data_IF_708662191969
#
_entry.id   IF_708662191969
#
_cell.length_a   1.000
_cell.length_b   1.000
_cell.length_c   1.000
_cell.angle_alpha   90.00
_cell.angle_beta   90.00
_cell.angle_gamma   90.00
#
_symmetry.space_group_name_H-M   'P 1'
#
loop_
_entity.id
_entity.type
_entity.pdbx_description
1 polymer ?
#
# COMPACT_ATOMS: atom_id res chain seq x y z
N UNK A 1 29.46 -17.16 -6.30
CA UNK A 1 29.43 -15.57 -6.71
C UNK A 1 28.13 -15.26 -5.21
N UNK A 2 28.18 -14.33 -4.81
CA UNK A 2 26.70 -13.38 -3.96
C UNK A 2 25.79 -13.83 -5.32
N UNK A 3 24.40 -13.95 -4.25
CA UNK A 3 23.37 -14.37 -5.64
C UNK A 3 22.83 -12.83 -5.50
N UNK A 4 22.46 -12.49 -6.67
CA UNK A 4 21.93 -10.82 -7.13
C UNK A 4 21.17 -10.51 -6.02
N UNK A 5 20.35 -11.41 -5.22
CA UNK A 5 19.34 -10.91 -3.97
C UNK A 5 20.54 -10.68 -2.43
N UNK A 6 21.83 -10.86 -2.29
CA UNK A 6 22.15 -11.02 -0.84
C UNK A 6 22.69 -9.24 -1.14
N UNK A 7 22.91 -9.62 0.55
CA UNK A 7 23.02 -8.24 1.08
C UNK A 7 24.61 -7.77 0.16
N UNK A 8 25.18 -8.67 -0.02
CA UNK A 8 26.47 -8.28 -0.38
C UNK A 8 26.84 -8.25 -1.69
N UNK A 9 25.71 -8.54 -2.78
CA UNK A 9 25.82 -7.76 -3.93
C UNK A 9 25.46 -6.55 -4.53
N UNK A 10 24.72 -6.15 -2.88
CA UNK A 10 23.80 -4.32 -3.15
C UNK A 10 24.88 -3.61 -2.42
N UNK A 11 25.90 -4.12 -1.32
CA UNK A 11 26.91 -3.35 -0.79
C UNK A 11 27.78 -2.28 -2.53
N UNK A 12 27.62 -1.03 -1.72
CA UNK A 12 27.99 -0.03 -3.17
C UNK A 12 29.71 0.33 -2.84
N UNK A 13 30.20 0.49 -3.50
CA UNK A 13 31.30 0.89 -3.75
C UNK A 13 31.59 2.23 -2.49
N UNK A 14 33.09 2.04 -2.01
CA UNK A 14 33.20 3.29 -1.20
C UNK A 14 32.69 5.19 -1.99
N UNK A 15 33.27 5.11 -3.32
CA UNK A 15 32.75 6.08 -4.32
C UNK A 15 31.36 6.01 -4.91
N UNK A 16 30.63 5.46 -4.14
CA UNK A 16 29.31 5.44 -5.11
C UNK A 16 28.22 6.82 -4.17
N UNK A 17 28.30 7.66 -5.48
CA UNK A 17 27.12 8.53 -5.16
C UNK A 17 25.94 8.45 -4.64
N UNK A 18 25.71 9.11 -3.21
CA UNK A 18 24.62 8.19 -2.27
C UNK A 18 23.39 8.91 -2.36
N UNK A 19 23.84 10.07 -3.57
CA UNK A 19 22.07 10.51 -3.49
C UNK A 19 21.31 10.07 -4.88
N UNK A 20 21.84 8.96 -4.93
CA UNK A 20 21.15 8.14 -6.03
C UNK A 20 20.68 7.04 -5.49
N UNK A 21 20.17 7.17 -4.41
CA UNK A 21 19.37 6.20 -2.90
C UNK A 21 18.18 6.81 -2.95
N UNK A 22 18.03 8.42 -2.38
CA UNK A 22 16.71 8.83 -1.98
C UNK A 22 15.96 8.53 -3.77
N UNK A 23 15.85 8.78 -4.48
CA UNK A 23 15.24 8.15 -5.72
C UNK A 23 14.59 7.02 -5.73
N UNK A 24 15.13 6.10 -4.94
CA UNK A 24 15.27 4.28 -5.15
C UNK A 24 14.13 4.11 -4.20
N UNK A 25 14.49 5.01 -2.89
CA UNK A 25 13.34 4.67 -1.90
C UNK A 25 12.26 5.47 -1.90
N UNK A 26 12.35 6.72 -2.31
CA UNK A 26 10.77 7.13 -3.15
C UNK A 26 9.88 6.46 -3.81
N UNK A 27 10.50 5.94 -5.13
CA UNK A 27 9.71 5.12 -5.72
C UNK A 27 8.50 4.42 -4.98
N UNK A 28 9.19 3.53 -4.00
CA UNK A 28 8.44 2.22 -2.76
C UNK A 28 7.33 3.46 -1.95
N UNK A 29 7.82 4.49 -1.46
CA UNK A 29 7.08 4.94 -0.24
C UNK A 29 6.02 6.03 -0.90
N UNK A 30 6.48 6.56 -2.17
CA UNK A 30 5.24 7.01 -2.82
C UNK A 30 4.41 5.95 -3.42
N UNK A 31 4.34 4.67 -3.40
CA UNK A 31 3.52 3.35 -4.16
C UNK A 31 2.96 3.20 -2.41
N UNK A 32 3.41 3.14 -1.77
CA UNK A 32 2.60 2.63 -0.90
C UNK A 32 2.34 3.87 0.50
N UNK A 33 2.16 4.94 -0.11
CA UNK A 33 2.06 6.23 0.49
C UNK A 33 0.24 6.16 0.01
N UNK A 34 -0.06 5.69 -0.96
CA UNK A 34 -1.24 5.77 -1.39
C UNK A 34 -2.71 5.21 -0.10
N UNK A 35 -1.99 4.67 0.70
CA UNK A 35 -2.62 4.16 2.04
C UNK A 35 -3.52 5.07 2.45
N UNK A 36 -3.14 6.28 2.52
CA UNK A 36 -3.31 7.57 2.80
C UNK A 36 -4.64 8.26 2.14
N UNK A 37 -4.65 7.61 0.62
CA UNK A 37 -5.39 8.09 -0.06
C UNK A 37 -6.58 7.29 -0.57
N UNK A 38 -6.87 6.14 0.55
CA UNK A 38 -7.44 5.16 0.48
C UNK A 38 -8.73 5.56 0.81
N UNK A 39 -8.92 6.34 1.35
CA UNK A 39 -10.96 7.06 1.07
C UNK A 39 -11.75 7.24 0.05
N UNK A 40 -10.47 7.59 -0.68
CA UNK A 40 -11.23 8.15 -2.04
C UNK A 40 -12.09 6.91 -2.67
N UNK A 41 -11.98 5.77 -2.17
CA UNK A 41 -12.80 4.99 -2.86
C UNK A 41 -13.81 4.23 -1.80
N UNK A 42 -14.03 4.84 -0.69
CA UNK A 42 -15.08 4.48 0.73
C UNK A 42 -16.24 4.63 -0.24
N UNK A 43 -16.85 5.86 -0.36
CA UNK A 43 -17.86 6.53 -0.97
C UNK A 43 -18.16 5.36 -2.48
N UNK A 44 -17.35 5.50 -3.71
CA UNK A 44 -17.81 4.47 -4.67
C UNK A 44 -18.18 2.68 -3.93
N UNK A 45 -17.02 2.27 -3.20
CA UNK A 45 -17.57 1.14 -2.58
C UNK A 45 -18.91 1.03 -1.97
N UNK A 46 -19.06 2.32 -1.10
CA UNK A 46 -20.37 1.62 -0.50
C UNK A 46 -21.78 2.01 -1.24
N UNK A 47 -21.46 2.14 -2.79
CA UNK A 47 -22.73 2.37 -3.54
C UNK A 47 -21.95 1.24 -4.98
N UNK A 48 -21.31 0.40 -4.52
CA UNK A 48 -20.89 -0.54 -5.67
C UNK A 48 -22.03 -1.23 -6.46
N UNK A 49 -23.33 -1.61 -5.11
CA UNK A 49 -24.65 -2.81 -6.15
C UNK A 49 -25.73 -1.22 -6.60
N UNK A 50 -26.10 -1.42 -7.91
CA UNK A 50 -27.27 -0.81 -7.86
C UNK A 50 -28.48 -2.02 -8.50
N UNK A 51 -29.85 -1.81 -8.13
CA UNK A 51 -30.60 -1.96 -8.18
C UNK A 51 -31.34 -1.69 -9.58
N UNK A 52 -32.47 -3.02 -10.08
CA UNK A 52 -33.55 -2.54 -11.01
C UNK A 52 -33.97 -1.14 -11.33
N UNK A 53 -34.01 -0.38 -9.99
CA UNK A 53 -34.87 0.73 -9.69
C UNK A 53 -33.51 1.56 -10.33
N UNK A 54 -32.64 1.42 -10.44
CA UNK A 54 -30.92 2.94 -10.44
C UNK A 54 -30.62 3.05 -9.61
N UNK A 55 -31.22 2.87 -8.51
CA UNK A 55 -30.52 3.14 -7.46
C UNK A 55 -29.68 2.23 -6.31
N UNK A 56 -28.99 2.86 -5.29
CA UNK A 56 -28.01 1.90 -5.03
C UNK A 56 -28.69 0.95 -3.91
N UNK A 57 -28.42 -0.27 -3.90
CA UNK A 57 -28.72 -1.08 -2.89
C UNK A 57 -28.79 -0.64 -1.64
N UNK A 58 -29.60 -1.22 -1.19
CA UNK A 58 -29.44 -0.96 0.74
C UNK A 58 -27.88 -1.58 1.33
N UNK A 59 -27.85 -1.01 2.06
CA UNK A 59 -26.20 -1.74 2.92
C UNK A 59 -26.71 -2.84 3.91
N UNK A 60 -25.84 -3.73 3.99
CA UNK A 60 -26.28 -4.73 4.73
C UNK A 60 -25.94 -4.87 5.95
N UNK A 61 -25.66 -3.33 6.81
CA UNK A 61 -26.74 -3.06 8.12
C UNK A 61 -27.39 -1.90 8.43
N UNK A 62 -28.45 -2.13 7.37
CA UNK A 62 -29.02 -1.30 6.98
C UNK A 62 -30.27 -1.17 8.42
N UNK A 63 -30.46 -0.22 8.73
CA UNK A 63 -31.44 -0.07 10.33
C UNK A 63 -30.50 -0.55 11.76
N UNK A 64 -29.70 -1.02 11.54
CA UNK A 64 -28.66 -1.18 12.83
C UNK A 64 -28.52 0.06 13.47
N UNK A 65 -28.83 -0.27 14.74
CA UNK A 65 -29.01 1.15 15.93
C UNK A 65 -27.98 0.97 16.67
N UNK A 66 -27.55 -0.26 17.11
CA UNK A 66 -26.32 -0.58 17.92
C UNK A 66 -25.14 -0.84 17.35
N UNK A 67 -24.19 -0.76 18.31
CA UNK A 67 -22.71 -1.40 17.73
C UNK A 67 -23.01 -3.02 17.42
N UNK A 68 -23.41 -3.58 18.31
CA UNK A 68 -23.41 -5.46 17.87
C UNK A 68 -24.44 -5.02 16.68
N UNK A 69 -25.85 -4.55 16.51
CA UNK A 69 -26.11 -4.97 15.47
C UNK A 69 -25.40 -4.71 13.95
N UNK A 70 -24.94 -3.08 14.09
CA UNK A 70 -23.48 -3.11 12.52
C UNK A 70 -22.49 -4.10 12.89
N UNK A 71 -21.87 -4.75 13.92
CA UNK A 71 -20.73 -6.11 13.40
C UNK A 71 -21.81 -7.29 12.90
N UNK A 72 -22.88 -7.44 13.49
CA UNK A 72 -23.38 -8.40 12.80
C UNK A 72 -23.93 -7.82 11.56
N UNK A 73 -23.72 -7.03 11.42
CA UNK A 73 -24.19 -6.54 9.84
C UNK A 73 -22.69 -6.63 9.05
N UNK A 74 -21.93 -6.45 9.33
CA UNK A 74 -20.35 -6.46 8.81
C UNK A 74 -20.21 -7.87 8.79
N UNK A 75 -20.55 -8.80 9.71
CA UNK A 75 -20.09 -10.11 9.47
C UNK A 75 -20.90 -11.18 8.10
N UNK A 76 -22.52 -10.41 8.02
CA UNK A 76 -23.27 -10.77 6.94
C UNK A 76 -22.34 -9.78 5.89
N UNK A 77 -21.92 -8.56 5.70
CA UNK A 77 -21.42 -8.07 4.22
C UNK A 77 -19.86 -8.79 3.81
N UNK A 78 -19.32 -9.66 4.92
CA UNK A 78 -17.73 -10.65 4.25
C UNK A 78 -18.20 -11.60 3.43
N UNK A 79 -19.67 -11.62 3.41
CA UNK A 79 -19.97 -13.08 2.10
C UNK A 79 -20.93 -12.83 1.23
N UNK A 80 -22.04 -11.57 1.57
CA UNK A 80 -22.88 -11.26 1.11
C UNK A 80 -23.12 -10.62 -0.22
N UNK A 81 -23.40 -11.05 -1.31
CA UNK A 81 -23.37 -10.00 -2.75
C UNK A 81 -24.46 -9.47 -3.19
N UNK A 82 -25.25 -9.54 -1.77
CA UNK A 82 -27.03 -8.47 -2.14
C UNK A 82 -27.11 -7.34 -1.63
N UNK A 83 -25.52 -6.64 -1.24
CA UNK A 83 -26.53 -5.73 0.05
C UNK A 83 -24.62 -4.87 -0.11
N UNK A 84 -24.71 -3.73 -0.25
CA UNK A 84 -23.71 -2.50 0.01
C UNK A 84 -22.77 -2.31 1.17
N UNK A 85 -21.76 -2.34 1.28
CA UNK A 85 -20.43 -1.92 2.02
C UNK A 85 -20.98 -0.81 2.61
N UNK A 86 -20.88 -0.62 4.04
CA UNK A 86 -20.89 0.63 4.78
C UNK A 86 -19.26 1.07 5.33
N UNK A 87 -19.44 2.57 5.36
CA UNK A 87 -18.42 2.54 6.00
C UNK A 87 -17.56 2.62 7.18
N UNK A 88 -18.59 1.67 8.35
CA UNK A 88 -18.10 0.61 9.36
C UNK A 88 -17.35 -0.54 9.03
N UNK A 89 -18.01 -0.97 7.55
CA UNK A 89 -16.59 -2.38 6.87
C UNK A 89 -16.08 -2.14 6.53
N UNK A 90 -15.85 -0.87 6.01
CA UNK A 90 -14.33 -0.47 4.87
C UNK A 90 -13.40 -0.10 6.64
N UNK A 91 -13.58 0.63 7.53
CA UNK A 91 -12.84 1.01 8.36
C UNK A 91 -12.39 0.22 9.34
N UNK A 92 -13.06 -1.23 9.19
CA UNK A 92 -12.50 -2.04 10.11
C UNK A 92 -11.32 -2.65 9.11
N UNK A 93 -11.30 -2.86 7.58
CA UNK A 93 -10.29 -3.15 7.13
C UNK A 93 -9.22 -2.06 6.78
N UNK A 94 -9.62 -0.63 7.24
CA UNK A 94 -8.38 0.28 7.12
C UNK A 94 -8.08 0.02 8.68
N UNK A 95 -8.40 -0.56 9.61
CA UNK A 95 -8.22 -0.41 11.11
C UNK A 95 -6.66 -1.55 11.30
N UNK A 96 -7.33 -2.83 10.18
CA UNK A 96 -6.59 -4.28 10.27
C UNK A 96 -5.03 -3.82 9.84
N UNK A 97 -5.49 -3.03 8.87
CA UNK A 97 -4.24 -2.95 7.80
C UNK A 97 -2.91 -2.03 8.45
N UNK A 98 -3.30 -1.05 9.11
CA UNK A 98 -2.83 -0.38 9.99
C UNK A 98 -1.96 -0.90 11.10
N UNK A 99 -3.02 -2.16 11.77
CA UNK A 99 -2.24 -2.75 12.78
C UNK A 99 -1.36 -3.61 12.50
N UNK A 100 -1.66 -4.53 11.39
CA UNK A 100 -0.43 -5.27 10.53
C UNK A 100 0.99 -4.76 10.11
N UNK A 101 0.30 -3.03 9.48
CA UNK A 101 1.77 -2.06 8.68
C UNK A 101 2.39 -2.50 10.44
N UNK A 102 2.14 -1.93 11.35
CA UNK A 102 2.98 -1.96 12.85
C UNK A 102 3.37 -2.93 13.50
N UNK A 103 2.59 -3.92 13.34
CA UNK A 103 2.96 -5.56 13.53
C UNK A 103 4.17 -6.21 12.86
N UNK A 104 3.91 -5.83 11.29
CA UNK A 104 4.77 -6.51 10.25
C UNK A 104 6.07 -5.86 10.14
N UNK A 105 6.42 -4.55 10.69
CA UNK A 105 7.24 -3.81 11.05
C UNK A 105 8.05 -4.00 12.07
N UNK A 106 7.55 -4.35 13.12
CA UNK A 106 8.19 -4.98 14.42
C UNK A 106 9.13 -5.84 14.08
N UNK A 107 8.29 -7.47 13.91
CA UNK A 107 8.30 -8.36 13.71
C UNK A 107 9.55 -8.94 12.60
N UNK A 108 9.24 -8.08 12.01
CA UNK A 108 10.24 -8.15 10.28
C UNK A 108 11.67 -7.30 10.09
N UNK A 109 11.89 -6.29 11.07
CA UNK A 109 12.88 -5.51 11.07
C UNK A 109 14.17 -5.85 11.27
N UNK A 110 14.03 -7.46 12.30
CA UNK A 110 15.19 -8.11 12.30
C UNK A 110 15.13 -8.89 10.98
N UNK A 111 14.88 -8.87 10.69
CA UNK A 111 14.73 -9.95 9.08
C UNK A 111 15.00 -9.14 8.29
N UNK A 112 14.75 -7.79 7.77
CA UNK A 112 15.21 -6.44 6.91
C UNK A 112 16.71 -6.33 7.33
N UNK A 113 17.04 -6.11 8.08
CA UNK A 113 18.70 -6.27 8.10
C UNK A 113 19.63 -6.96 8.10
N UNK A 114 18.61 -8.25 7.99
CA UNK A 114 19.94 -9.75 7.43
C UNK A 114 20.05 -9.63 6.45
N UNK A 115 18.38 -9.82 5.58
CA UNK A 115 18.11 -9.58 4.39
C UNK A 115 18.67 -9.10 3.32
N UNK A 116 18.29 -7.44 3.68
CA UNK A 116 18.91 -6.35 3.12
C UNK A 116 17.56 -5.73 2.66
N UNK A 117 17.73 -4.54 2.28
CA UNK A 117 16.40 -3.94 1.54
C UNK A 117 16.08 -4.26 0.65
N UNK A 118 16.69 -4.68 -0.39
CA UNK A 118 16.35 -4.85 -1.86
C UNK A 118 15.41 -6.24 -1.84
N UNK A 119 15.50 -6.99 -0.52
CA UNK A 119 14.94 -8.25 -0.77
C UNK A 119 13.03 -7.80 0.05
N UNK A 120 13.51 -7.18 0.99
CA UNK A 120 11.96 -6.77 1.80
C UNK A 120 11.27 -5.58 0.93
N UNK A 121 12.18 -4.82 0.26
CA UNK A 121 11.76 -4.15 -1.00
C UNK A 121 10.47 -5.12 -1.82
N UNK A 122 11.01 -6.36 -2.43
CA UNK A 122 10.65 -7.00 -3.60
C UNK A 122 9.50 -7.52 -2.80
N UNK A 123 9.74 -8.50 -1.00
CA UNK A 123 9.03 -8.79 -0.63
C UNK A 123 7.56 -8.04 -0.54
N UNK A 124 7.61 -6.64 -0.17
CA UNK A 124 7.19 -5.35 -0.10
C UNK A 124 6.30 -5.47 -1.24
N UNK A 125 6.79 -5.39 -2.38
CA UNK A 125 5.84 -5.37 -3.86
C UNK A 125 5.06 -6.25 -4.06
N UNK A 126 5.33 -7.66 -3.90
CA UNK A 126 4.39 -8.63 -3.77
C UNK A 126 3.63 -8.61 -3.10
N UNK A 127 3.44 -8.62 -2.05
CA UNK A 127 2.23 -8.34 -0.94
C UNK A 127 1.75 -7.02 -1.04
N UNK A 128 1.90 -5.78 -1.05
CA UNK A 128 1.13 -4.92 -1.58
C UNK A 128 0.75 -5.03 -2.79
N UNK A 129 0.84 -4.74 -4.17
CA UNK A 129 0.22 -4.90 -5.34
C UNK A 129 -0.09 -6.38 -5.09
N UNK A 130 0.13 -7.97 -4.90
CA UNK A 130 -0.59 -8.64 -4.92
C UNK A 130 -1.78 -8.69 -4.03
N UNK A 131 -1.85 -7.84 -2.99
CA UNK A 131 -3.35 -7.40 -2.44
C UNK A 131 -3.83 -6.87 -2.41
N UNK A 132 -3.28 -5.46 -3.51
CA UNK A 132 -4.43 -4.78 -4.45
C UNK A 132 -4.71 -5.78 -5.31
N UNK A 133 -4.30 -7.05 -6.03
CA UNK A 133 -5.21 -7.21 -6.85
C UNK A 133 -6.32 -8.31 -6.43
N UNK A 134 -6.17 -8.86 -5.30
CA UNK A 134 -6.58 -9.78 -4.26
C UNK A 134 -7.82 -8.80 -4.11
N UNK A 135 -7.89 -7.63 -3.82
CA UNK A 135 -8.91 -6.37 -3.25
C UNK A 135 -9.78 -6.49 -5.25
N UNK A 136 -8.73 -5.89 -5.74
CA UNK A 136 -9.79 -6.17 -7.19
C UNK A 136 -10.62 -7.07 -7.21
N UNK A 137 -10.41 -8.35 -7.07
CA UNK A 137 -10.93 -9.55 -7.34
C UNK A 137 -11.84 -9.50 -6.49
N UNK A 138 -11.99 -9.25 -5.53
CA UNK A 138 -13.20 -9.34 -4.24
C UNK A 138 -13.79 -7.59 -4.72
N UNK A 139 -13.32 -7.26 -4.99
CA UNK A 139 -14.41 -5.65 -5.63
C UNK A 139 -15.44 -6.34 -6.98
N UNK A 140 -14.77 -6.73 -7.80
CA UNK A 140 -15.45 -7.34 -9.14
C UNK A 140 -16.37 -8.26 -8.33
N UNK A 141 -15.90 -9.67 -7.28
CA UNK A 141 -16.87 -10.65 -7.00
C UNK A 141 -18.05 -9.80 -5.73
N UNK A 142 -17.46 -8.92 -5.44
CA UNK A 142 -18.46 -8.21 -4.24
C UNK A 142 -18.55 -8.90 -3.28
N UNK A 143 -17.24 -9.69 -2.75
CA UNK A 143 -16.82 -10.55 -1.44
C UNK A 143 -16.01 -9.38 -1.06
N UNK A 144 -16.58 -8.68 0.36
CA UNK A 144 -15.83 -8.31 1.32
C UNK A 144 -14.70 -9.02 2.09
N UNK A 145 -14.84 -10.02 2.40
CA UNK A 145 -13.45 -10.93 2.87
C UNK A 145 -12.31 -11.03 2.12
N UNK A 146 -12.80 -11.07 0.85
CA UNK A 146 -11.18 -10.60 -0.12
C UNK A 146 -10.22 -9.24 -0.47
N UNK A 147 -11.33 -8.77 -0.15
CA UNK A 147 -10.81 -7.22 0.26
C UNK A 147 -10.11 -6.82 1.52
N UNK A 148 -10.65 -7.65 2.97
CA UNK A 148 -9.94 -7.61 4.12
C UNK A 148 -8.65 -8.33 4.06
N UNK A 149 -8.75 -9.51 3.23
CA UNK A 149 -7.02 -10.46 3.23
C UNK A 149 -6.15 -9.97 2.59
N UNK A 150 -6.94 -8.96 1.38
CA UNK A 150 -6.33 -8.50 0.16
C UNK A 150 -5.36 -7.20 0.93
N UNK A 151 -6.32 -5.89 0.94
CA UNK A 151 -5.61 -4.83 1.36
C UNK A 151 -5.57 -4.40 2.41
N UNK A 152 -6.24 -5.17 3.83
CA UNK A 152 -6.16 -5.41 4.80
C UNK A 152 -5.09 -6.04 5.84
N UNK A 153 -4.68 -7.77 5.34
CA UNK A 153 -3.81 -8.19 5.68
C UNK A 153 -2.52 -8.14 5.09
N UNK A 154 -2.74 -8.88 3.78
CA UNK A 154 -1.49 -8.81 2.72
C UNK A 154 -1.11 -8.07 2.49
N UNK A 155 -2.06 -6.65 2.04
CA UNK A 155 -1.26 -5.11 1.68
C UNK A 155 -0.51 -4.45 3.33
N UNK A 156 -1.61 -4.41 4.43
CA UNK A 156 -0.84 -4.11 5.50
C UNK A 156 0.71 -4.42 5.98
N UNK A 157 0.66 -5.78 5.81
CA UNK A 157 2.42 -6.63 5.51
C UNK A 157 3.18 -6.10 4.63
N UNK A 158 2.41 -5.99 3.42
CA UNK A 158 3.54 -5.45 2.59
C UNK A 158 3.79 -4.20 2.82
N UNK A 159 2.82 -2.85 3.32
CA UNK A 159 3.34 -1.83 3.57
C UNK A 159 4.15 -1.06 4.41
N UNK A 160 4.16 -2.39 5.56
CA UNK A 160 5.03 -2.35 7.10
C UNK A 160 6.25 -2.31 6.58
N UNK A 161 6.71 -3.39 5.61
CA UNK A 161 8.10 -3.78 4.96
C UNK A 161 8.63 -2.58 4.23
N UNK A 162 7.84 -2.40 3.47
CA UNK A 162 7.71 -1.22 2.21
C UNK A 162 8.25 0.21 2.99
N UNK A 163 7.66 0.16 4.37
CA UNK A 163 7.94 2.08 5.19
C UNK A 163 9.11 1.79 5.78
N UNK A 164 10.04 0.39 6.23
CA UNK A 164 10.77 0.37 6.90
C UNK A 164 12.07 0.44 6.18
N UNK A 165 12.12 -0.23 5.07
CA UNK A 165 13.21 -0.76 4.04
C UNK A 165 13.74 0.71 3.30
N UNK A 166 13.22 1.81 2.94
CA UNK A 166 13.53 3.09 2.38
C UNK A 166 14.11 3.80 4.04
N UNK A 167 13.74 4.02 5.00
CA UNK A 167 13.55 4.52 6.07
C UNK A 167 15.07 4.12 6.33
N UNK A 168 15.17 2.94 7.29
CA UNK A 168 16.96 2.03 7.48
C UNK A 168 17.76 2.39 6.31
N UNK A 169 17.37 2.48 5.14
CA UNK A 169 18.33 2.37 3.62
C UNK A 169 18.78 4.28 4.21
N UNK A 170 18.06 5.07 4.22
CA UNK A 170 18.07 6.56 4.18
C UNK A 170 19.59 6.77 4.91
N UNK A 171 18.70 6.17 6.46
CA UNK A 171 19.67 6.64 7.41
C UNK A 171 20.78 6.47 7.69
N UNK A 172 21.15 5.22 6.92
CA UNK A 172 22.84 4.62 6.96
C UNK A 172 23.25 5.47 5.78
N UNK A 173 22.57 5.64 5.14
CA UNK A 173 23.42 6.88 3.73
C UNK A 173 24.02 8.13 4.33
N UNK A 174 23.05 8.70 5.17
CA UNK A 174 22.71 10.38 5.79
C UNK A 174 22.67 9.99 7.75
N UNK A 175 23.91 9.65 7.85
CA UNK A 175 23.83 9.64 9.23
C UNK A 175 24.78 11.14 9.70
N UNK A 176 24.88 11.90 8.94
CA UNK A 176 25.28 13.28 8.86
C UNK A 176 24.17 14.69 8.90
N UNK A 177 22.83 13.65 8.59
CA UNK A 177 21.66 14.46 8.32
C UNK A 177 20.55 13.88 8.24
N UNK A 178 20.53 13.03 9.71
CA UNK A 178 19.21 12.01 9.85
C UNK A 178 18.03 12.52 9.70
N UNK A 179 17.55 14.23 10.13
CA UNK A 179 16.49 14.75 9.89
C UNK A 179 16.18 14.80 8.32
N UNK A 180 17.03 14.85 7.77
CA UNK A 180 16.54 15.04 6.29
C UNK A 180 16.46 13.69 5.99
N UNK A 181 17.30 12.68 5.64
CA UNK A 181 17.00 11.24 5.24
C UNK A 181 15.54 11.10 6.42
N UNK A 182 14.53 11.19 7.24
CA UNK A 182 13.58 10.83 7.88
C UNK A 182 12.93 11.52 7.05
N UNK A 183 12.94 13.06 7.01
CA UNK A 183 12.25 13.88 6.28
C UNK A 183 11.41 13.58 4.65
N UNK A 184 12.72 13.31 4.10
CA UNK A 184 12.49 12.86 2.74
C UNK A 184 11.69 11.63 2.65
N UNK A 185 12.18 10.59 3.84
CA UNK A 185 11.00 9.25 3.73
C UNK A 185 9.61 9.27 4.43
N UNK A 186 8.93 10.17 5.10
CA UNK A 186 7.89 10.76 5.63
C UNK A 186 7.56 11.62 4.08
N UNK A 187 8.16 12.46 3.95
CA UNK A 187 7.72 12.97 2.78
C UNK A 187 7.05 12.78 1.61
N UNK A 188 8.11 10.94 0.82
CA UNK A 188 7.50 10.46 0.32
C UNK A 188 6.14 9.41 0.80
N UNK A 189 6.32 9.21 1.44
CA UNK A 189 5.25 8.46 1.77
C UNK A 189 3.76 9.70 1.96
N UNK A 190 4.02 10.60 2.59
CA UNK A 190 2.55 11.57 2.61
C UNK A 190 2.38 11.79 0.95
N UNK A 191 3.21 12.02 0.37
CA UNK A 191 2.91 12.70 -1.24
C UNK A 191 2.88 11.25 -2.33
N UNK A 192 2.38 10.24 -1.64
CA UNK A 192 1.79 9.07 -2.03
C UNK A 192 0.84 9.19 -2.49
N UNK A 193 -0.59 10.15 -1.25
CA UNK A 193 -1.76 9.95 -1.50
C UNK A 193 -2.08 11.44 -2.38
N UNK A 194 -1.05 12.41 -2.64
CA UNK A 194 -1.60 13.52 -3.28
C UNK A 194 -1.41 13.11 -4.71
N UNK A 195 -0.44 12.43 -4.87
CA UNK A 195 -0.71 11.72 -6.77
C UNK A 195 -1.51 10.88 -6.78
N UNK A 196 -1.81 10.10 -5.47
CA UNK A 196 -2.74 8.70 -6.05
C UNK A 196 -4.05 8.87 -5.70
N UNK A 197 -4.37 9.90 -5.16
CA UNK A 197 -5.81 10.19 -5.15
C UNK A 197 -6.76 10.59 -6.48
N UNK A 198 -5.94 11.91 -7.08
CA UNK A 198 -6.13 12.17 -8.03
C UNK A 198 -5.99 11.11 -9.22
N UNK A 199 -4.75 10.34 -9.12
CA UNK A 199 -4.96 9.39 -10.28
C UNK A 199 -5.94 8.23 -10.03
N UNK A 200 -6.56 8.02 -8.88
CA UNK A 200 -7.21 6.91 -8.63
C UNK A 200 -8.69 7.27 -9.49
N UNK A 201 -8.82 8.72 -8.53
CA UNK A 201 -10.57 9.50 -9.33
C UNK A 201 -10.24 9.50 -10.74
N UNK A 202 -8.90 9.98 -10.73
CA UNK A 202 -8.92 9.53 -13.08
C UNK A 202 -9.45 8.56 -13.37
N UNK A 203 -8.50 7.48 -12.81
CA UNK A 203 -9.18 6.39 -13.42
C UNK A 203 -10.50 5.62 -13.35
N UNK A 204 -11.03 5.76 -12.04
CA UNK A 204 -12.18 5.65 -12.10
C UNK A 204 -13.27 5.99 -12.60
N UNK A 205 -13.39 7.18 -13.04
CA UNK A 205 -13.94 8.00 -13.82
C UNK A 205 -13.92 7.28 -15.58
N UNK A 206 -12.23 7.32 -16.02
CA UNK A 206 -12.06 6.62 -17.00
C UNK A 206 -12.68 5.24 -17.62
N UNK A 207 -12.94 4.59 -16.42
CA UNK A 207 -13.50 3.16 -16.17
C UNK A 207 -15.07 2.51 -16.08
N UNK A 208 -15.58 4.31 -15.88
CA UNK A 208 -17.27 3.64 -15.41
C UNK A 208 -17.41 3.50 -16.31
N UNK A 209 -18.77 2.37 -15.96
CA UNK A 209 -19.83 2.11 -16.60
C UNK A 209 -21.32 2.46 -16.33
N UNK A 210 -22.27 2.78 -17.29
CA UNK A 210 -23.40 3.36 -16.80
C UNK A 210 -24.18 1.60 -16.91
N UNK A 211 -25.23 1.89 -15.16
CA UNK A 211 -25.92 0.39 -15.25
C UNK A 211 -26.95 1.48 -14.74
N UNK A 212 -28.35 1.02 -15.60
CA UNK A 212 -29.55 1.48 -15.04
C UNK A 212 -30.00 3.18 -14.67
N UNK A 213 -28.72 3.82 -15.82
CA UNK A 213 -28.98 5.03 -15.87
C UNK A 213 -28.30 5.45 -14.96
N UNK A 214 -27.54 5.01 -13.97
CA UNK A 214 -26.34 5.42 -12.80
C UNK A 214 -25.02 5.38 -13.29
N UNK A 215 -24.07 6.36 -13.56
CA UNK A 215 -22.78 6.00 -14.02
C UNK A 215 -22.15 5.43 -12.73
N UNK A 216 -21.56 4.03 -12.51
CA UNK A 216 -20.73 3.34 -11.88
C UNK A 216 -19.11 3.59 -11.86
N UNK A 217 -18.55 4.21 -10.86
CA UNK A 217 -17.27 4.03 -10.80
C UNK A 217 -16.10 2.84 -11.17
N UNK A 218 -15.12 2.65 -12.44
CA UNK A 218 -14.67 1.68 -12.29
C UNK A 218 -13.54 1.38 -11.45
N UNK A 219 -14.13 0.63 -10.41
CA UNK A 219 -13.35 0.50 -8.82
C UNK A 219 -12.17 -0.59 -9.32
N UNK A 220 -12.62 -1.37 -9.32
CA UNK A 220 -11.92 -2.61 -9.84
C UNK A 220 -11.06 -3.04 -10.48
N UNK A 221 -11.06 -2.43 -11.69
CA UNK A 221 -9.96 -2.04 -12.72
C UNK A 221 -9.09 -0.77 -12.49
N UNK A 222 -9.38 0.44 -11.85
CA UNK A 222 -8.63 1.05 -10.63
C UNK A 222 -7.38 -0.09 -10.03
N UNK A 223 -8.11 -0.47 -9.49
CA UNK A 223 -7.09 -0.87 -8.38
C UNK A 223 -5.81 -1.80 -9.47
N UNK A 224 -6.55 -2.67 -10.63
CA UNK A 224 -5.60 -3.51 -11.04
C UNK A 224 -4.83 -2.43 -11.91
N UNK A 225 -4.75 -1.45 -12.45
CA UNK A 225 -4.39 -0.38 -12.80
C UNK A 225 -2.94 0.64 -11.90
N UNK A 226 -3.33 0.70 -10.47
CA UNK A 226 -2.89 1.08 -9.83
C UNK A 226 -1.90 -0.27 -9.27
N UNK A 227 -1.98 -1.02 -9.21
CA UNK A 227 -1.33 -2.66 -8.69
C UNK A 227 -0.08 -2.93 -9.93
N UNK A 228 -0.68 -2.47 -10.72
CA UNK A 228 0.68 -2.90 -12.25
C UNK A 228 1.42 -1.57 -12.22
N UNK A 229 1.15 -0.57 -11.99
CA UNK A 229 1.67 1.35 -11.89
C UNK A 229 2.82 0.82 -10.62
N UNK A 230 2.53 0.19 -9.30
CA UNK A 230 3.00 0.17 -7.81
C UNK A 230 4.24 -0.92 -8.25
N UNK A 231 4.08 -2.14 -8.90
CA UNK A 231 4.91 -2.57 -9.50
C UNK A 231 5.76 -2.45 -9.82
N UNK A 232 5.61 -1.80 -10.97
CA UNK A 232 6.97 -1.40 -12.04
C UNK A 232 7.94 -0.08 -10.83
N UNK A 233 7.18 0.62 -10.28
CA UNK A 233 8.16 1.62 -9.69
C UNK A 233 8.30 0.68 -8.11
N UNK A 234 8.01 0.30 -7.57
CA UNK A 234 8.51 -0.43 -5.97
C UNK A 234 9.95 -1.79 -6.60
N UNK A 235 9.50 -2.30 -7.72
CA UNK A 235 10.36 -2.90 -8.26
C UNK A 235 11.79 -2.34 -9.26
N UNK A 236 11.63 -1.04 -9.61
CA UNK A 236 12.59 -0.09 -10.00
C UNK A 236 13.25 0.27 -8.58
N UNK A 237 12.70 0.34 -7.82
CA UNK A 237 13.12 0.95 -6.31
C UNK A 237 13.78 -0.05 -5.73
N UNK A 238 13.67 -1.07 -5.53
CA UNK A 238 14.11 -2.41 -4.99
C UNK A 238 15.16 -2.77 -5.48
N UNK A 239 15.16 -2.65 -6.77
CA UNK A 239 16.36 -2.98 -7.95
C UNK A 239 17.84 -1.93 -7.66
N UNK A 240 16.90 -0.54 -7.73
CA UNK A 240 17.97 0.88 -7.29
C UNK A 240 18.78 0.32 -5.81
N UNK A 241 18.41 -0.46 -4.88
CA UNK A 241 18.86 -0.20 -3.66
C UNK A 241 20.18 -0.43 -3.90
N UNK A 242 20.87 0.24 -3.19
CA UNK A 242 22.50 0.41 -2.78
C UNK A 242 22.53 0.30 -1.02
N UNK A 243 23.41 -0.53 -0.34
CA UNK A 243 23.90 -0.48 0.90
C UNK A 243 25.44 0.64 1.21
N UNK A 244 25.64 1.29 1.97
CA UNK A 244 26.70 1.79 2.40
C UNK A 244 28.06 0.73 2.96
N UNK A 245 29.16 0.44 1.99
CA UNK A 245 30.33 -0.68 2.94
C UNK A 245 30.05 -0.44 4.22
N UNK A 246 30.82 -1.88 5.37
CA UNK A 246 31.06 -1.53 6.34
C UNK A 246 31.91 -0.60 6.76
N UNK A 247 32.04 0.27 7.91
CA UNK A 247 32.90 1.33 8.03
C UNK A 247 32.44 2.79 7.17
N UNK A 248 31.19 3.10 6.35
CA UNK A 248 31.81 3.69 5.88
C UNK A 248 31.02 5.52 6.60
N UNK A 249 31.92 6.68 6.04
CA UNK A 249 31.20 7.40 6.38
C UNK A 249 31.22 8.69 5.50
N UNK A 250 30.59 9.61 5.36
CA UNK A 250 30.36 10.70 4.68
C UNK A 250 31.80 11.75 5.20
N UNK A 251 32.12 12.24 3.92
CA UNK A 251 34.03 12.77 3.83
C UNK A 251 33.41 14.10 5.07
N UNK A 252 34.39 14.39 5.72
CA UNK A 252 33.84 15.63 7.00
C UNK A 252 33.04 15.32 8.24
N UNK A 253 32.36 14.17 8.56
CA UNK A 253 31.23 13.58 9.29
C UNK A 253 32.40 12.73 10.60
N UNK A 254 32.22 13.18 12.08
CA UNK A 254 32.66 12.30 12.74
C UNK A 254 31.42 12.41 13.97
N UNK A 255 31.01 10.75 14.58
CA UNK A 255 29.99 10.65 15.54
C UNK A 255 30.14 11.14 16.64
#
# INVERSE_FOLDING_TARGET
MPSFFSKEYITAKASYNRWLVPPAALAIHLSIGMAYGFSVFWKPLGNALIGSDGKALAACSAGAATFADKLHGTLRALTATDCNWTQFDLGWMYTLFFVLLGCSAAFWGSWLERAGPRKAGLVSTLCWCGGLLLSAFGIYTHQLWMMWLGSGVIGGIGLGLGYISPVSTLIKWFPDKRGMATGMAIMGFGGGAMIGSPLATMLMTKFSTNTNGMIQPGIWQTFVVLAIIYTIFMISGSLGYRVPPTGWKPAGWNP
#
